data_IF_860461414403
#
_entry.id   IF_860461414403
#
_cell.length_a   1.000
_cell.length_b   1.000
_cell.length_c   1.000
_cell.angle_alpha   90.00
_cell.angle_beta   90.00
_cell.angle_gamma   90.00
#
_symmetry.space_group_name_H-M   'P 1'
#
loop_
_entity.id
_entity.type
_entity.pdbx_description
1 polymer ?
#
# COMPACT_ATOMS: atom_id res chain seq x y z
N UNK A 1 -20.59 5.94 -2.12
CA UNK A 1 -19.95 6.36 -0.91
C UNK A 1 -19.30 5.64 -0.26
N UNK A 2 -17.71 6.28 -0.53
CA UNK A 2 -16.68 5.51 -0.19
C UNK A 2 -16.62 4.74 1.26
N UNK A 3 -15.90 3.84 1.07
CA UNK A 3 -16.13 2.26 2.41
C UNK A 3 -14.57 2.43 2.75
N UNK A 4 -14.60 2.25 4.18
CA UNK A 4 -13.20 2.37 4.37
C UNK A 4 -12.87 1.12 5.14
N UNK A 5 -12.29 0.52 5.14
CA UNK A 5 -11.44 -0.71 5.61
C UNK A 5 -10.78 -0.94 6.42
N UNK A 6 -10.85 -1.07 7.82
CA UNK A 6 -10.20 -0.79 9.20
C UNK A 6 -10.56 -2.36 9.74
N UNK A 7 -9.93 -2.99 10.86
CA UNK A 7 -10.17 -3.73 11.79
C UNK A 7 -9.02 -3.40 13.08
N UNK A 8 -9.88 -4.15 14.09
CA UNK A 8 -9.20 -3.85 15.12
C UNK A 8 -7.82 -4.90 15.28
N UNK A 9 -7.93 -5.64 14.42
CA UNK A 9 -6.72 -6.55 14.13
C UNK A 9 -5.84 -5.91 13.53
N UNK A 10 -5.56 -5.13 12.79
CA UNK A 10 -4.82 -4.16 12.40
C UNK A 10 -3.98 -3.53 13.54
N UNK A 11 -3.98 -3.95 14.69
CA UNK A 11 -3.07 -3.76 15.57
C UNK A 11 -2.73 -4.59 16.62
N UNK A 12 -1.82 -4.70 17.32
CA UNK A 12 -1.16 -5.55 18.20
C UNK A 12 0.22 -5.20 18.71
N UNK A 13 0.27 -5.83 20.02
CA UNK A 13 1.67 -5.20 21.22
C UNK A 13 2.39 -5.60 20.35
N UNK A 14 3.39 -4.73 19.96
CA UNK A 14 4.92 -4.54 19.45
C UNK A 14 5.60 -4.84 20.47
N UNK A 15 7.47 -5.35 20.80
CA UNK A 15 8.29 -4.94 21.47
C UNK A 15 8.52 -3.04 21.40
N UNK A 16 8.52 -3.06 22.97
CA UNK A 16 9.33 -2.07 23.46
C UNK A 16 10.01 -0.78 22.47
N UNK A 17 9.96 0.31 21.96
CA UNK A 17 11.35 0.78 21.39
C UNK A 17 10.66 0.29 19.99
N UNK A 18 10.09 -0.42 18.90
CA UNK A 18 10.30 -1.10 17.92
C UNK A 18 9.75 -0.06 16.64
N UNK A 19 10.50 0.57 15.79
CA UNK A 19 10.66 1.07 15.03
C UNK A 19 9.10 1.39 13.93
N UNK A 20 7.96 0.28 14.19
CA UNK A 20 6.65 0.31 13.49
C UNK A 20 5.81 0.92 14.23
N UNK A 21 4.91 1.93 13.15
CA UNK A 21 4.61 2.57 14.36
C UNK A 21 3.00 2.38 14.23
N UNK A 22 2.74 1.07 15.12
CA UNK A 22 1.28 0.16 14.20
C UNK A 22 0.46 1.35 14.76
N UNK A 23 0.19 1.65 15.53
CA UNK A 23 -0.99 2.85 16.47
C UNK A 23 -1.68 3.83 15.59
N UNK A 24 -0.83 3.87 14.22
CA UNK A 24 -0.79 4.89 12.97
C UNK A 24 -2.63 4.61 12.55
N UNK A 25 -2.52 3.22 12.43
CA UNK A 25 -3.36 2.53 11.60
C UNK A 25 -4.95 3.34 12.11
N UNK A 26 -5.24 3.08 13.59
CA UNK A 26 -6.36 3.00 14.68
C UNK A 26 -6.39 4.57 14.88
N UNK A 27 -4.92 5.27 15.34
CA UNK A 27 -4.64 6.70 15.06
C UNK A 27 -5.83 7.38 13.63
N UNK A 28 -5.18 7.09 12.59
CA UNK A 28 -6.12 7.39 11.50
C UNK A 28 -7.18 7.70 11.62
N UNK A 29 -7.73 6.51 11.73
CA UNK A 29 -9.43 6.35 11.63
C UNK A 29 -9.67 7.23 12.67
N UNK A 30 -9.37 6.74 13.59
CA UNK A 30 -10.24 7.94 15.04
C UNK A 30 -10.22 9.60 14.50
N UNK A 31 -8.92 10.08 13.75
CA UNK A 31 -8.80 11.64 13.25
C UNK A 31 -9.63 11.45 12.34
N UNK A 32 -10.10 11.17 11.16
CA UNK A 32 -11.02 10.97 10.33
C UNK A 32 -12.85 11.01 10.60
N UNK A 33 -12.37 10.29 11.56
CA UNK A 33 -14.24 10.16 12.04
C UNK A 33 -14.57 11.20 13.37
N UNK A 34 -13.04 12.06 13.94
CA UNK A 34 -13.73 12.87 14.95
C UNK A 34 -13.23 13.94 14.04
N UNK A 35 -13.30 14.56 12.88
CA UNK A 35 -12.82 16.18 12.52
C UNK A 35 -14.07 15.81 10.92
N UNK A 36 -14.75 14.52 11.14
CA UNK A 36 -15.80 14.46 10.38
C UNK A 36 -15.75 14.26 8.79
N UNK A 37 -14.30 13.89 8.55
CA UNK A 37 -14.08 13.46 6.98
C UNK A 37 -14.69 12.40 6.49
N UNK A 38 -15.23 11.34 7.58
CA UNK A 38 -15.77 10.31 7.15
C UNK A 38 -16.43 9.99 8.61
N UNK A 39 -17.35 8.70 8.14
CA UNK A 39 -18.11 8.19 9.01
C UNK A 39 -18.43 7.32 9.71
N UNK A 40 -18.40 6.50 11.44
CA UNK A 40 -18.32 5.26 11.42
C UNK A 40 -19.11 4.65 10.20
N UNK A 41 -20.67 4.70 9.69
CA UNK A 41 -21.11 3.75 8.87
C UNK A 41 -20.47 3.23 7.39
N UNK A 42 -19.46 4.25 7.26
CA UNK A 42 -18.14 3.86 6.28
C UNK A 42 -17.34 2.69 6.08
N UNK A 43 -16.64 2.92 7.60
CA UNK A 43 -16.10 1.74 8.30
C UNK A 43 -16.69 0.40 7.96
N UNK A 44 -15.99 -0.66 7.45
CA UNK A 44 -16.21 -1.68 8.02
C UNK A 44 -14.88 -3.20 8.44
N UNK A 45 -15.04 -4.03 9.12
CA UNK A 45 -14.32 -5.19 9.59
C UNK A 45 -14.67 -6.15 7.83
N UNK A 46 -13.46 -5.77 7.13
CA UNK A 46 -13.04 -6.90 6.25
C UNK A 46 -12.52 -8.58 6.80
N UNK A 47 -12.88 -8.93 8.02
CA UNK A 47 -12.23 -10.46 8.34
C UNK A 47 -10.65 -10.49 8.12
N UNK A 48 -11.08 -11.85 7.51
CA UNK A 48 -9.56 -12.75 7.38
C UNK A 48 -9.70 -13.27 5.69
N UNK A 49 -9.12 -13.05 5.20
CA UNK A 49 -8.85 -13.40 3.58
C UNK A 49 -9.03 -15.00 3.58
N UNK A 50 -9.46 -15.66 2.79
CA UNK A 50 -9.47 -16.63 1.84
C UNK A 50 -8.28 -17.24 1.85
N UNK A 51 -7.56 -18.30 2.62
CA UNK A 51 -6.19 -19.17 2.29
C UNK A 51 -5.99 -19.38 0.80
N UNK A 52 -6.80 -19.59 0.07
CA UNK A 52 -7.01 -19.76 -1.13
C UNK A 52 -6.52 -19.03 -1.62
N UNK A 53 -6.59 -17.29 -1.71
CA UNK A 53 -6.53 -16.38 -2.59
C UNK A 53 -4.83 -15.93 -1.97
N UNK A 54 -4.61 -16.31 -0.64
CA UNK A 54 -3.05 -16.17 -0.36
C UNK A 54 -2.01 -17.45 -1.32
N UNK A 55 -2.65 -18.51 -1.37
CA UNK A 55 -1.68 -19.37 -2.36
C UNK A 55 -2.10 -19.26 -4.24
N UNK A 56 -2.58 -18.20 -4.13
CA UNK A 56 -2.66 -17.74 -5.78
C UNK A 56 -1.64 -17.35 -5.56
N UNK A 57 -0.76 -16.26 -4.86
CA UNK A 57 0.65 -15.67 -4.99
C UNK A 57 1.98 -16.34 -4.06
N UNK A 58 1.42 -16.33 -3.15
CA UNK A 58 2.18 -16.96 -1.99
C UNK A 58 2.82 -18.71 -2.07
N UNK A 59 3.64 -19.00 -2.28
CA UNK A 59 4.04 -20.87 -2.21
C UNK A 59 3.61 -21.29 -0.75
N UNK A 60 3.02 -22.48 -1.23
CA UNK A 60 2.23 -23.22 -0.31
C UNK A 60 3.31 -23.08 1.01
N UNK A 61 4.55 -23.23 0.77
CA UNK A 61 5.37 -24.18 1.60
C UNK A 61 6.18 -22.43 2.85
N UNK A 62 5.94 -21.34 2.02
CA UNK A 62 5.87 -20.05 3.44
C UNK A 62 4.85 -19.98 3.46
N UNK A 63 3.48 -19.83 3.18
CA UNK A 63 2.65 -19.70 3.53
C UNK A 63 2.18 -20.61 4.90
N UNK A 64 2.26 -21.90 4.50
CA UNK A 64 2.38 -23.03 5.48
C UNK A 64 3.46 -22.77 6.77
N UNK A 65 4.27 -22.39 6.60
CA UNK A 65 5.42 -21.72 7.10
C UNK A 65 4.84 -20.57 8.40
N UNK A 66 4.59 -19.44 7.81
CA UNK A 66 3.82 -18.19 8.73
C UNK A 66 2.43 -18.92 9.24
N UNK A 67 1.87 -19.86 8.44
CA UNK A 67 0.31 -19.86 9.79
C UNK A 67 0.45 -21.01 10.71
N UNK A 68 1.84 -22.06 10.40
CA UNK A 68 2.12 -22.96 11.59
C UNK A 68 3.05 -22.15 12.27
N UNK A 69 3.53 -21.62 12.12
CA UNK A 69 4.64 -20.27 12.88
C UNK A 69 5.74 -21.17 13.06
N UNK A 70 6.03 -22.00 11.80
CA UNK A 70 7.40 -22.72 11.74
C UNK A 70 8.64 -21.93 10.93
N UNK A 71 7.77 -20.73 10.29
CA UNK A 71 9.23 -19.99 9.73
C UNK A 71 10.76 -19.65 10.62
N UNK A 72 11.95 -20.03 9.90
CA UNK A 72 13.16 -19.96 10.63
C UNK A 72 13.35 -18.35 10.75
N UNK A 73 14.19 -18.56 11.67
CA UNK A 73 14.65 -17.42 12.73
C UNK A 73 15.02 -16.27 11.47
N UNK A 74 15.90 -16.25 10.70
CA UNK A 74 16.55 -15.59 9.78
C UNK A 74 15.34 -15.34 8.67
N UNK A 75 14.28 -16.15 8.10
CA UNK A 75 13.35 -15.55 7.60
C UNK A 75 12.69 -14.74 7.93
N UNK A 76 11.97 -14.23 10.02
CA UNK A 76 11.17 -13.94 10.69
C UNK A 76 12.14 -12.86 11.21
N UNK A 77 13.48 -12.89 10.93
CA UNK A 77 14.50 -11.35 10.75
C UNK A 77 14.20 -10.60 9.82
N UNK A 78 14.22 -11.26 8.62
CA UNK A 78 13.77 -10.33 7.29
C UNK A 78 12.87 -9.47 7.16
N UNK A 79 11.66 -10.57 7.56
CA UNK A 79 10.46 -9.82 7.92
C UNK A 79 10.46 -8.72 9.06
N UNK A 80 10.93 -8.54 9.88
CA UNK A 80 11.28 -7.76 10.86
C UNK A 80 10.60 -6.96 11.60
N UNK A 81 9.36 -7.97 11.70
CA UNK A 81 8.02 -8.15 13.21
C UNK A 81 8.02 -9.40 13.82
N UNK A 82 7.56 -9.21 14.80
CA UNK A 82 7.48 -10.25 15.59
C UNK A 82 6.40 -11.34 14.71
N UNK A 83 7.38 -12.60 14.86
CA UNK A 83 6.06 -13.91 14.14
C UNK A 83 5.15 -14.58 14.94
N UNK A 84 4.12 -14.11 15.05
CA UNK A 84 3.08 -15.04 15.83
C UNK A 84 2.10 -15.37 15.39
N UNK A 85 0.94 -15.73 16.09
CA UNK A 85 -0.44 -15.81 15.25
C UNK A 85 -1.28 -14.07 15.08
N UNK A 86 -1.00 -13.70 16.11
CA UNK A 86 -1.78 -12.00 16.20
C UNK A 86 -1.31 -11.61 14.73
N UNK A 87 0.27 -10.94 14.51
CA UNK A 87 1.02 -10.87 13.59
C UNK A 87 0.59 -11.06 12.07
N UNK A 88 0.37 -12.71 12.34
CA UNK A 88 -0.12 -13.38 10.84
C UNK A 88 -1.64 -13.18 10.73
N UNK A 89 -2.44 -13.21 11.59
CA UNK A 89 -4.07 -12.48 11.55
C UNK A 89 -4.40 -11.23 11.19
N UNK A 90 -3.16 -10.23 11.35
CA UNK A 90 -2.93 -9.11 11.53
C UNK A 90 -3.11 -9.22 9.90
N UNK A 91 -1.85 -9.68 9.30
CA UNK A 91 -1.72 -9.95 7.67
C UNK A 91 -2.72 -10.36 6.93
N UNK A 92 -3.30 -11.31 7.36
CA UNK A 92 -4.64 -11.94 6.58
C UNK A 92 -5.61 -10.97 6.39
N UNK A 93 -5.78 -10.43 7.99
CA UNK A 93 -6.80 -9.06 7.55
C UNK A 93 -6.65 -8.08 6.66
N UNK A 94 -5.30 -7.72 6.77
CA UNK A 94 -5.11 -6.51 5.81
C UNK A 94 -5.12 -6.88 4.48
N UNK A 95 -4.72 -7.93 4.12
CA UNK A 95 -5.16 -8.55 2.82
C UNK A 95 -6.46 -8.38 2.08
N UNK A 96 -7.51 -9.02 3.02
CA UNK A 96 -8.62 -9.06 3.37
C UNK A 96 -9.49 -7.65 2.90
N UNK A 97 -8.77 -6.54 3.77
CA UNK A 97 -8.72 -5.33 3.59
C UNK A 97 -8.75 -4.75 1.75
N UNK A 98 -7.57 -5.41 1.25
CA UNK A 98 -7.07 -4.98 0.21
C UNK A 98 -8.14 -5.59 -0.60
N UNK A 99 -8.77 -6.95 -0.89
CA UNK A 99 -9.25 -7.64 -1.54
C UNK A 99 -10.68 -6.88 -1.40
N UNK A 100 -11.51 -6.58 -0.24
CA UNK A 100 -12.32 -6.20 -0.01
C UNK A 100 -12.90 -4.35 -0.50
N UNK A 101 -12.02 -4.05 -0.46
CA UNK A 101 -11.81 -2.62 -1.07
C UNK A 101 -11.91 -2.79 -2.60
N UNK A 102 -11.14 -3.71 -3.06
CA UNK A 102 -10.91 -3.68 -4.67
C UNK A 102 -12.64 -3.96 -5.54
N UNK A 103 -13.35 -5.06 -4.56
CA UNK A 103 -14.73 -5.58 -5.14
C UNK A 103 -15.53 -4.39 -4.83
N UNK A 104 -15.38 -3.22 -3.55
CA UNK A 104 -16.03 -2.04 -3.84
C UNK A 104 -15.69 -0.98 -4.69
N UNK A 105 -14.46 -0.77 -4.69
CA UNK A 105 -14.01 0.15 -5.74
C UNK A 105 -14.91 -0.01 -7.53
N UNK A 106 -14.92 -1.20 -7.86
CA UNK A 106 -15.51 -1.69 -8.44
C UNK A 106 -16.98 -0.91 -8.90
N UNK A 107 -17.89 -1.10 -7.74
CA UNK A 107 -18.64 -0.40 -7.45
C UNK A 107 -19.27 1.02 -7.00
N UNK A 108 -18.35 1.44 -6.44
CA UNK A 108 -18.21 3.07 -5.78
C UNK A 108 -16.91 3.53 -6.46
N UNK A 109 -16.50 3.38 -7.69
CA UNK A 109 -15.39 3.55 -8.31
C UNK A 109 -14.06 4.02 -6.93
N UNK A 110 -13.98 4.35 -5.67
CA UNK A 110 -12.88 4.20 -5.13
C UNK A 110 -13.43 3.41 -3.51
N UNK A 111 -12.38 2.76 -3.16
CA UNK A 111 -11.91 2.27 -1.87
C UNK A 111 -10.76 2.38 -0.98
N UNK A 112 -11.02 2.45 0.18
CA UNK A 112 -9.85 2.55 0.90
C UNK A 112 -9.65 1.74 2.10
N UNK A 113 -8.33 1.12 2.00
CA UNK A 113 -7.85 0.06 2.96
C UNK A 113 -6.72 0.92 4.19
N UNK A 114 -7.43 1.14 5.07
CA UNK A 114 -6.74 1.48 6.45
C UNK A 114 -5.46 0.93 6.89
N UNK A 115 -4.51 0.00 6.29
CA UNK A 115 -3.79 -0.52 6.33
C UNK A 115 -3.37 -0.72 4.77
N UNK A 116 -2.77 -2.26 4.89
CA UNK A 116 -1.88 -2.30 3.06
C UNK A 116 -1.22 -2.14 2.98
N UNK A 117 -0.74 -2.32 1.73
CA UNK A 117 0.34 -1.41 1.14
C UNK A 117 1.67 -3.06 1.37
N UNK A 118 1.63 -3.90 1.36
CA UNK A 118 2.76 -4.59 1.87
C UNK A 118 3.47 -5.07 0.76
N UNK A 119 3.88 -4.21 -0.31
CA UNK A 119 4.72 -4.54 -1.26
C UNK A 119 6.23 -5.31 -1.22
N UNK A 120 6.59 -5.91 0.01
CA UNK A 120 8.08 -5.97 -0.02
C UNK A 120 7.77 -7.86 0.10
N UNK A 121 6.56 -8.31 0.42
CA UNK A 121 6.77 -9.74 0.42
C UNK A 121 6.44 -10.06 -0.67
N UNK A 122 7.53 -10.95 -1.27
CA UNK A 122 7.68 -11.97 -2.51
C UNK A 122 6.97 -13.34 -2.37
N UNK A 123 6.73 -13.97 -3.79
CA UNK A 123 5.97 -14.78 -3.46
C UNK A 123 6.64 -16.14 -2.49
N UNK A 124 7.75 -16.26 -2.36
CA UNK A 124 8.69 -17.11 -1.76
C UNK A 124 8.39 -17.02 0.01
N UNK A 125 8.68 -15.36 0.33
CA UNK A 125 9.46 -15.19 1.51
C UNK A 125 8.23 -13.12 1.78
N UNK A 126 8.68 -12.77 3.16
CA UNK A 126 8.51 -11.64 3.39
C UNK A 126 9.92 -10.81 3.70
N UNK A 127 9.69 -9.59 3.80
CA UNK A 127 10.68 -8.98 3.88
C UNK A 127 10.25 -7.20 4.29
N UNK A 128 10.67 -6.79 5.44
CA UNK A 128 10.53 -4.67 5.19
C UNK A 128 9.14 -4.68 5.77
N UNK A 129 9.02 -5.52 6.99
CA UNK A 129 7.77 -5.66 7.43
C UNK A 129 6.54 -6.23 7.01
N UNK A 130 6.38 -7.29 6.16
CA UNK A 130 5.61 -7.15 4.77
C UNK A 130 5.99 -9.20 5.08
N UNK A 131 4.63 -9.44 5.32
CA UNK A 131 4.38 -10.87 5.80
C UNK A 131 3.94 -11.36 4.14
N UNK A 132 2.55 -10.78 3.74
CA UNK A 132 1.83 -10.98 2.35
C UNK A 132 1.71 -10.20 1.62
N UNK A 133 1.95 -9.84 0.38
CA UNK A 133 2.11 -8.85 -0.65
C UNK A 133 0.53 -8.99 -0.78
N UNK A 134 -0.45 -7.37 -0.10
CA UNK A 134 -1.59 -7.61 -0.17
C UNK A 134 -2.29 -7.07 -1.61
N UNK A 135 -1.56 -6.49 -2.33
CA UNK A 135 -1.53 -5.64 -3.46
C UNK A 135 -1.41 -6.62 -4.98
N UNK A 136 -0.44 -7.88 -4.56
CA UNK A 136 -0.09 -9.02 -5.81
C UNK A 136 -1.80 -9.52 -5.29
N UNK A 137 -2.03 -9.95 -3.90
CA UNK A 137 -3.19 -10.92 -3.80
C UNK A 137 -4.44 -10.19 -4.16
N UNK A 138 -5.15 -8.86 -3.85
CA UNK A 138 -5.89 -8.55 -4.59
C UNK A 138 -6.21 -8.37 -6.03
N UNK A 139 -4.83 -7.96 -6.69
CA UNK A 139 -4.73 -7.73 -8.31
C UNK A 139 -5.20 -9.03 -8.96
N UNK A 140 -4.36 -10.32 -8.51
CA UNK A 140 -4.61 -11.64 -8.43
C UNK A 140 -6.04 -11.97 -8.88
N UNK A 141 -6.51 -11.61 -7.66
CA UNK A 141 -7.65 -12.45 -6.95
C UNK A 141 -9.04 -11.19 -8.09
N UNK A 142 -8.43 -10.28 -8.49
CA UNK A 142 -9.44 -9.19 -9.44
C UNK A 142 -9.47 -10.04 -11.52
N UNK A 143 -7.91 -10.33 -11.37
CA UNK A 143 -7.53 -11.09 -12.56
C UNK A 143 -8.23 -12.69 -13.28
N UNK A 144 -7.99 -13.45 -11.97
CA UNK A 144 -8.49 -14.81 -12.09
C UNK A 144 -10.38 -14.36 -12.00
N UNK A 145 -11.10 -13.81 -11.21
CA UNK A 145 -12.06 -13.17 -11.17
C UNK A 145 -12.77 -13.02 -12.35
N UNK A 146 -12.06 -12.54 -13.54
CA UNK A 146 -12.53 -11.93 -14.35
C UNK A 146 -12.94 -10.63 -14.49
N UNK A 147 -12.68 -9.91 -13.02
CA UNK A 147 -12.98 -8.72 -12.65
C UNK A 147 -12.47 -7.31 -12.94
N UNK A 148 -11.37 -7.60 -13.91
CA UNK A 148 -10.26 -6.70 -14.13
C UNK A 148 -9.59 -7.42 -15.19
N UNK A 149 -8.94 -6.74 -16.05
CA UNK A 149 -7.97 -7.70 -17.26
C UNK A 149 -6.56 -6.83 -17.64
N UNK A 150 -6.74 -5.43 -17.03
CA UNK A 150 -5.17 -4.69 -17.06
C UNK A 150 -5.46 -3.87 -15.63
N UNK A 151 -4.22 -4.35 -14.64
CA UNK A 151 -4.18 -3.62 -13.66
C UNK A 151 -2.76 -2.72 -13.78
N UNK A 152 -3.04 -1.19 -13.36
CA UNK A 152 -2.33 -0.39 -12.81
C UNK A 152 -2.06 -0.25 -11.57
N UNK A 153 -0.57 -1.01 -11.09
CA UNK A 153 -0.35 -0.95 -9.88
C UNK A 153 0.56 0.64 -9.61
N UNK A 154 0.53 1.41 -8.45
CA UNK A 154 1.08 3.12 -8.59
C UNK A 154 1.58 2.64 -7.26
N UNK A 155 3.20 2.88 -7.10
CA UNK A 155 3.60 2.57 -5.94
C UNK A 155 4.32 3.93 -5.32
N UNK A 156 4.16 4.62 -4.74
CA UNK A 156 5.01 5.86 -4.52
C UNK A 156 5.70 6.07 -2.92
N UNK A 157 5.47 4.80 -2.26
CA UNK A 157 6.54 4.36 -1.40
C UNK A 157 7.60 4.96 -1.48
N UNK A 158 8.65 5.66 -0.38
CA UNK A 158 10.29 5.23 -0.62
C UNK A 158 10.95 4.44 -1.04
N UNK A 159 9.97 3.50 -0.73
CA UNK A 159 10.92 2.14 -0.82
C UNK A 159 10.41 1.33 -2.40
N UNK A 160 11.06 0.61 -3.05
CA UNK A 160 10.88 0.15 -4.52
C UNK A 160 9.94 -1.03 -3.97
N UNK A 161 8.90 -1.16 -4.41
CA UNK A 161 7.68 -2.51 -3.98
C UNK A 161 8.53 -3.48 -5.11
N UNK A 162 9.73 -4.30 -4.98
CA UNK A 162 10.12 -5.05 -4.90
C UNK A 162 9.79 -6.30 -4.82
N UNK A 163 8.87 -6.73 -3.98
CA UNK A 163 8.16 -8.03 -3.75
C UNK A 163 7.38 -8.02 -5.61
N UNK A 164 6.63 -6.98 -5.21
CA UNK A 164 5.31 -6.59 -6.07
C UNK A 164 5.96 -6.82 -7.75
N UNK A 165 7.05 -6.21 -8.21
CA UNK A 165 7.75 -6.16 -8.97
C UNK A 165 8.36 -7.37 -9.56
N UNK A 166 8.64 -8.50 -8.71
CA UNK A 166 9.08 -10.06 -8.88
C UNK A 166 7.81 -10.74 -8.85
N UNK A 167 6.99 -10.57 -8.05
CA UNK A 167 5.63 -11.58 -8.30
C UNK A 167 4.70 -10.99 -9.60
N UNK A 168 5.03 -10.18 -10.25
CA UNK A 168 4.69 -9.69 -11.53
C UNK A 168 5.27 -9.91 -12.59
N UNK A 169 6.93 -10.16 -12.22
CA UNK A 169 7.89 -9.31 -13.52
C UNK A 169 7.43 -10.46 -15.30
N UNK A 170 6.73 -11.33 -15.30
CA UNK A 170 6.39 -12.18 -16.31
C UNK A 170 4.47 -12.27 -16.41
N UNK A 171 3.94 -11.24 -16.07
CA UNK A 171 2.69 -11.16 -16.16
C UNK A 171 1.92 -9.76 -16.80
N UNK A 172 2.03 -9.80 -17.46
CA UNK A 172 1.52 -8.64 -18.76
C UNK A 172 0.70 -8.21 -18.70
N UNK A 173 -0.62 -8.34 -17.85
CA UNK A 173 -2.06 -8.30 -17.38
C UNK A 173 -1.84 -7.27 -15.96
N UNK A 174 -0.68 -6.84 -15.80
CA UNK A 174 -0.27 -5.73 -14.11
C UNK A 174 1.06 -5.02 -14.49
N UNK A 175 0.88 -4.20 -14.93
CA UNK A 175 1.70 -2.95 -15.27
C UNK A 175 2.12 -2.34 -13.96
N UNK A 176 3.21 -3.12 -13.25
CA UNK A 176 3.98 -1.91 -12.23
C UNK A 176 4.83 -1.03 -12.24
N UNK A 177 4.18 0.38 -11.35
CA UNK A 177 5.00 1.82 -11.61
C UNK A 177 5.76 2.02 -10.37
N UNK A 178 6.90 2.13 -10.24
CA UNK A 178 7.61 2.40 -8.66
C UNK A 178 8.44 3.83 -8.92
N UNK A 179 8.06 4.70 -7.74
CA UNK A 179 8.69 6.36 -7.92
C UNK A 179 9.50 6.44 -6.51
N UNK A 180 10.61 5.53 -6.09
CA UNK A 180 11.00 5.48 -5.07
C UNK A 180 12.56 5.95 -4.86
N UNK A 181 13.12 6.14 -3.90
CA UNK A 181 14.32 6.52 -3.39
C UNK A 181 15.77 5.58 -3.95
N UNK A 182 16.32 6.45 -5.32
CA UNK A 182 17.40 5.61 -5.71
C UNK A 182 18.35 4.57 -4.05
N UNK A 183 18.44 5.81 -3.06
CA UNK A 183 19.61 5.56 -2.00
C UNK A 183 19.01 4.70 -0.52
N UNK A 184 17.11 4.22 -0.81
CA UNK A 184 16.40 3.78 -0.23
C UNK A 184 16.32 2.01 -0.24
N UNK A 185 16.12 1.76 1.10
CA UNK A 185 15.40 -0.06 0.66
C UNK A 185 14.81 -0.18 -0.83
N UNK A 186 14.94 -1.42 -0.78
CA UNK A 186 16.10 -2.67 -0.90
C UNK A 186 17.39 -1.86 -1.78
N UNK A 187 18.69 -2.75 -1.34
CA UNK A 187 19.96 -1.76 -2.00
C UNK A 187 20.01 -2.87 -3.40
N UNK A 188 19.23 -3.74 -3.45
CA UNK A 188 19.13 -4.62 -4.75
C UNK A 188 17.93 -4.60 -5.04
N UNK A 189 18.05 -3.34 -6.07
CA UNK A 189 16.37 -2.83 -6.49
C UNK A 189 16.13 -4.41 -7.74
N UNK A 190 14.44 -4.19 -7.84
CA UNK A 190 14.10 -5.49 -8.79
C UNK A 190 13.28 -4.47 -9.70
N UNK A 191 13.14 -4.91 -11.03
CA UNK A 191 12.58 -4.62 -11.89
C UNK A 191 11.15 -4.52 -12.18
N UNK A 192 10.41 -3.40 -12.04
CA UNK A 192 9.00 -2.90 -12.68
C UNK A 192 8.73 -3.12 -13.72
N UNK A 193 7.93 -2.66 -14.32
CA UNK A 193 7.16 -2.55 -15.73
C UNK A 193 7.97 -0.75 -16.23
N UNK A 194 8.31 0.09 -14.85
CA UNK A 194 8.48 1.15 -14.86
C UNK A 194 9.06 1.85 -13.25
N UNK A 195 10.55 1.77 -13.39
CA UNK A 195 11.36 2.40 -11.92
C UNK A 195 11.53 3.38 -12.54
N UNK A 196 11.42 4.53 -11.57
CA UNK A 196 11.75 6.06 -11.00
C UNK A 196 12.94 5.95 -10.02
N UNK A 197 14.05 6.14 -9.83
CA UNK A 197 15.06 6.15 -8.98
C UNK A 197 15.26 7.42 -8.35
N UNK A 198 14.68 8.66 -7.66
CA UNK A 198 14.76 9.20 -7.43
C UNK A 198 15.87 9.52 -6.50
N UNK A 199 16.42 10.93 -6.52
CA UNK A 199 17.95 11.45 -5.85
C UNK A 199 17.52 11.47 -4.07
N UNK A 200 18.49 11.37 -3.34
CA UNK A 200 17.89 11.96 -1.78
C UNK A 200 17.74 13.31 -1.81
N UNK A 201 16.76 13.77 -1.12
CA UNK A 201 16.59 14.77 -0.73
C UNK A 201 15.55 15.53 -2.38
N UNK A 202 14.83 14.89 -2.80
CA UNK A 202 14.42 15.56 -3.61
C UNK A 202 12.87 16.10 -2.71
N UNK A 203 13.25 17.51 -3.35
CA UNK A 203 11.95 18.53 -2.59
C UNK A 203 10.20 18.14 -3.66
N UNK A 204 9.55 18.95 -3.49
CA UNK A 204 8.41 18.48 -3.93
C UNK A 204 8.12 19.17 -5.11
N UNK A 205 8.60 20.25 -6.02
CA UNK A 205 8.61 20.77 -6.96
C UNK A 205 8.95 19.51 -8.06
N UNK A 206 10.40 19.22 -7.52
CA UNK A 206 11.03 17.80 -8.50
C UNK A 206 9.84 16.77 -8.73
N UNK A 207 9.88 16.84 -7.61
CA UNK A 207 8.99 14.90 -7.57
C UNK A 207 7.70 14.90 -7.99
N UNK A 208 7.36 16.33 -7.86
CA UNK A 208 6.05 16.69 -8.49
C UNK A 208 5.60 16.78 -10.05
N UNK A 209 6.93 17.61 -10.71
CA UNK A 209 6.99 17.68 -11.96
C UNK A 209 7.62 16.04 -12.74
N UNK A 210 8.22 15.15 -12.00
CA UNK A 210 8.79 14.19 -12.17
C UNK A 210 7.64 13.04 -12.54
N UNK A 211 6.43 13.00 -11.65
CA UNK A 211 5.08 11.81 -11.37
C UNK A 211 4.12 12.70 -12.52
N UNK A 212 4.05 14.03 -12.42
CA UNK A 212 2.83 14.28 -12.97
C UNK A 212 3.18 14.08 -15.07
N UNK A 213 4.41 14.40 -15.29
CA UNK A 213 4.42 14.07 -16.73
C UNK A 213 4.40 12.37 -16.55
N UNK A 214 4.87 11.51 -15.91
CA UNK A 214 4.83 9.91 -16.60
C UNK A 214 3.32 9.70 -15.69
N UNK A 215 2.54 10.05 -15.18
CA UNK A 215 1.65 9.27 -14.30
C UNK A 215 0.71 9.79 -16.07
N UNK A 216 0.36 10.35 -16.76
CA UNK A 216 -0.57 10.74 -17.73
C UNK A 216 -0.31 9.57 -19.28
N UNK A 217 1.41 9.71 -18.88
CA UNK A 217 1.72 8.73 -20.33
C UNK A 217 1.27 7.13 -19.65
N UNK A 218 1.69 6.68 -18.28
CA UNK A 218 1.07 5.88 -17.64
C UNK A 218 -0.25 5.18 -17.90
N UNK A 219 -1.11 6.38 -17.91
CA UNK A 219 -2.72 5.88 -17.73
C UNK A 219 -3.39 5.49 -19.03
N UNK A 220 -2.81 6.71 -20.50
CA UNK A 220 -2.67 5.97 -21.79
C UNK A 220 -2.22 5.04 -22.50
N UNK A 221 -0.77 4.59 -21.86
CA UNK A 221 -0.65 3.55 -22.54
C UNK A 221 -0.45 2.34 -22.03
N UNK A 222 -0.96 2.08 -20.53
CA UNK A 222 -1.52 1.19 -20.06
C UNK A 222 -3.14 0.70 -20.47
N UNK A 223 -3.58 1.79 -20.36
CA UNK A 223 -4.91 1.71 -20.35
C UNK A 223 -5.47 0.51 -19.25
N UNK A 224 -5.66 1.10 -18.19
CA UNK A 224 -5.75 0.29 -17.18
C UNK A 224 -7.59 0.14 -16.42
N UNK A 225 -7.89 -0.71 -16.80
CA UNK A 225 -9.52 -1.03 -16.02
C UNK A 225 -9.52 -1.47 -15.13
N UNK A 226 -8.44 -1.16 -13.64
CA UNK A 226 -8.21 -1.05 -12.50
C UNK A 226 -6.79 -0.18 -11.92
N UNK A 227 -6.77 0.26 -10.92
CA UNK A 227 -5.81 1.05 -9.95
C UNK A 227 -5.63 0.47 -8.64
N UNK A 228 -4.55 0.08 -8.55
CA UNK A 228 -3.70 -0.04 -7.20
C UNK A 228 -2.83 0.94 -7.12
N UNK A 229 -3.35 2.26 -5.76
CA UNK A 229 -2.29 2.95 -5.27
C UNK A 229 -1.58 2.81 -3.71
N UNK A 230 -0.34 2.39 -3.89
CA UNK A 230 0.37 2.48 -2.72
C UNK A 230 0.84 3.91 -2.25
N UNK A 231 0.21 4.09 -1.16
CA UNK A 231 0.07 5.68 -0.93
C UNK A 231 1.28 6.19 0.28
N UNK A 232 2.38 5.19 0.29
CA UNK A 232 3.46 5.27 1.70
C UNK A 232 3.69 7.50 1.68
N UNK A 233 3.79 7.71 3.28
CA UNK A 233 4.20 8.77 3.04
C UNK A 233 5.71 8.67 4.05
N UNK A 234 6.75 8.02 3.71
CA UNK A 234 7.49 7.98 3.74
C UNK A 234 8.43 9.08 2.86
N UNK A 235 8.36 9.34 1.95
CA UNK A 235 8.89 9.93 1.27
C UNK A 235 8.99 11.53 1.74
N UNK A 236 8.25 11.73 2.84
CA UNK A 236 8.08 12.98 3.69
C UNK A 236 9.42 13.18 4.21
N UNK A 237 9.68 14.51 4.47
CA UNK A 237 11.09 15.37 5.48
C UNK A 237 10.81 15.09 6.63
N UNK A 238 11.45 14.14 7.44
CA UNK A 238 11.84 13.58 8.45
C UNK A 238 11.50 12.46 9.17
N UNK A 239 11.24 11.41 7.57
CA UNK A 239 10.63 9.81 7.74
C UNK A 239 12.02 9.60 8.40
N UNK A 240 12.09 8.33 9.46
CA UNK A 240 13.29 7.56 10.02
C UNK A 240 14.18 7.04 8.85
N UNK A 241 13.09 5.89 7.72
CA UNK A 241 13.33 5.47 7.05
C UNK A 241 13.65 5.92 5.12
N UNK A 242 12.83 6.82 5.42
CA UNK A 242 12.63 7.72 4.01
C UNK A 242 13.73 8.66 3.69
N UNK A 243 14.33 9.10 2.54
CA UNK A 243 15.75 9.77 2.36
C UNK A 243 15.01 11.15 1.45
N UNK A 244 14.20 11.23 1.21
CA UNK A 244 13.33 12.77 0.50
C UNK A 244 12.90 13.66 1.36
N UNK A 245 12.57 14.49 0.91
CA UNK A 245 12.56 16.07 1.57
C UNK A 245 10.69 16.62 1.26
N UNK A 246 10.16 15.57 1.06
CA UNK A 246 8.54 15.67 0.61
C UNK A 246 7.65 17.08 1.62
N UNK A 247 7.19 17.86 1.58
CA UNK A 247 6.62 18.21 2.99
C UNK A 247 4.95 17.66 2.61
N UNK A 248 4.56 17.98 3.83
CA UNK A 248 2.91 17.62 3.67
C UNK A 248 1.90 17.73 2.77
N UNK A 249 2.28 19.24 2.86
CA UNK A 249 1.53 19.91 1.35
C UNK A 249 2.20 18.91 0.17
N UNK A 250 3.60 18.96 -0.27
CA UNK A 250 3.58 17.75 -1.34
C UNK A 250 3.47 16.39 -1.67
N UNK A 251 3.02 15.90 -0.26
CA UNK A 251 2.72 14.67 -0.64
C UNK A 251 1.25 14.27 -0.27
N UNK A 252 0.14 15.56 0.06
CA UNK A 252 -0.96 15.14 -0.44
C UNK A 252 -1.16 15.81 -1.78
N UNK A 253 -0.51 16.83 -2.83
CA UNK A 253 -0.78 16.95 -3.60
C UNK A 253 -0.15 15.99 -4.58
N UNK A 254 0.84 15.14 -4.30
CA UNK A 254 1.03 13.74 -4.84
C UNK A 254 -0.08 12.93 -5.52
N UNK A 255 -0.82 13.02 -3.81
CA UNK A 255 -1.98 11.87 -3.67
C UNK A 255 -3.05 12.28 -4.40
N UNK A 256 -3.24 13.97 -4.89
CA UNK A 256 -4.32 14.65 -5.32
C UNK A 256 -4.19 14.66 -6.78
N UNK A 257 -2.89 14.43 -7.38
CA UNK A 257 -2.69 13.88 -9.07
C UNK A 257 -3.31 12.71 -9.32
N UNK A 258 -2.72 11.36 -8.31
CA UNK A 258 -3.18 9.85 -8.74
C UNK A 258 -4.54 10.08 -8.58
N UNK A 259 -5.17 10.57 -7.99
CA UNK A 259 -6.51 10.06 -7.46
C UNK A 259 -7.42 10.85 -8.78
N UNK A 260 -7.15 12.29 -9.00
CA UNK A 260 -7.88 13.32 -9.95
C UNK A 260 -7.13 12.61 -11.52
N UNK A 261 -6.40 11.94 -11.24
CA UNK A 261 -5.92 10.92 -12.77
C UNK A 261 -6.78 10.07 -12.87
N UNK A 262 -6.75 9.31 -11.94
CA UNK A 262 -8.30 7.82 -11.64
C UNK A 262 -9.48 8.47 -11.66
N UNK A 263 -10.19 9.48 -11.45
CA UNK A 263 -11.43 10.21 -11.68
C UNK A 263 -11.82 10.55 -12.96
N UNK A 264 -10.67 11.52 -13.41
CA UNK A 264 -10.77 11.69 -14.65
C UNK A 264 -11.10 10.60 -15.73
N UNK A 265 -10.33 9.72 -15.59
CA UNK A 265 -10.52 8.45 -16.91
C UNK A 265 -11.63 7.06 -16.25
N UNK A 266 -12.00 7.77 -15.30
CA UNK A 266 -12.92 6.74 -14.69
C UNK A 266 -12.73 5.31 -13.99
N UNK A 267 -11.47 4.89 -13.61
CA UNK A 267 -10.64 3.89 -13.41
C UNK A 267 -11.23 3.94 -12.08
N UNK A 268 -11.44 3.00 -12.00
CA UNK A 268 -11.62 2.29 -10.46
C UNK A 268 -10.17 2.27 -9.54
N UNK A 269 -10.40 2.85 -8.44
CA UNK A 269 -8.44 2.67 -7.46
C UNK A 269 -9.26 2.51 -6.04
N UNK A 270 -8.51 1.62 -5.53
CA UNK A 270 -7.74 1.25 -4.25
C UNK A 270 -6.66 2.00 -3.43
N UNK A 271 -7.16 2.72 -2.48
CA UNK A 271 -5.81 3.45 -1.67
C UNK A 271 -5.30 2.57 -0.60
N UNK A 272 -4.10 2.44 -0.19
CA UNK A 272 -3.86 1.55 0.71
C UNK A 272 -2.49 2.51 1.05
N UNK A 273 -2.40 2.47 2.47
CA UNK A 273 -1.51 3.19 3.48
C UNK A 273 -0.06 3.39 3.60
N UNK A 274 0.58 1.92 3.14
CA UNK A 274 2.06 1.97 3.01
C UNK A 274 2.59 2.48 4.06
N UNK A 275 3.61 2.80 3.16
CA UNK A 275 4.88 2.94 4.59
C UNK A 275 4.81 4.54 5.53
N UNK A 276 5.58 4.55 6.39
CA UNK A 276 5.59 6.11 7.25
C UNK A 276 6.09 6.00 8.14
N UNK A 277 6.91 6.62 8.63
CA UNK A 277 7.86 6.35 9.80
C UNK A 277 8.22 7.44 10.43
N UNK A 278 7.61 8.72 10.27
CA UNK A 278 8.21 9.98 11.28
C UNK A 278 8.22 9.51 12.35
N UNK A 279 9.43 10.50 12.99
CA UNK A 279 9.77 10.81 14.04
C UNK A 279 8.56 11.52 14.78
N UNK A 280 7.42 12.42 14.44
CA UNK A 280 6.45 12.85 14.84
C UNK A 280 5.53 12.24 14.87
N UNK A 281 4.58 11.20 15.61
CA UNK A 281 3.53 10.18 15.04
C UNK A 281 2.47 11.43 14.37
N UNK A 282 2.46 12.78 14.77
CA UNK A 282 1.55 13.81 14.80
C UNK A 282 1.57 13.98 13.35
N UNK A 283 2.60 14.49 12.67
CA UNK A 283 2.96 14.57 11.35
C UNK A 283 2.66 13.34 10.50
N UNK A 284 2.89 12.03 10.85
CA UNK A 284 2.64 10.77 10.25
C UNK A 284 0.61 10.59 9.95
N UNK A 285 0.41 11.02 11.16
CA UNK A 285 -1.26 10.87 10.99
C UNK A 285 -1.92 11.78 10.16
N UNK A 286 -1.33 13.22 10.05
CA UNK A 286 -1.81 14.02 9.42
C UNK A 286 -1.44 13.84 7.92
N UNK A 287 -0.46 13.19 7.67
CA UNK A 287 0.03 13.06 6.31
C UNK A 287 -0.78 12.01 6.06
N UNK A 288 -0.88 10.73 6.47
CA UNK A 288 -2.02 10.21 6.44
C UNK A 288 -3.46 10.08 5.88
N UNK A 289 -4.26 11.00 7.16
CA UNK A 289 -4.91 11.48 6.89
C UNK A 289 -5.33 12.66 5.73
N UNK A 290 -4.27 13.60 5.23
CA UNK A 290 -3.96 14.04 4.29
C UNK A 290 -4.82 13.33 2.56
N UNK A 291 -4.39 12.44 2.30
CA UNK A 291 -4.40 10.98 1.41
C UNK A 291 -5.85 11.25 1.47
N UNK A 292 -6.77 10.60 2.46
CA UNK A 292 -7.73 10.37 2.05
C UNK A 292 -8.85 11.48 2.50
N UNK A 293 -8.79 13.07 3.12
CA UNK A 293 -9.01 13.83 2.81
C UNK A 293 -9.46 14.27 1.12
N UNK A 294 -8.55 14.04 0.66
CA UNK A 294 -8.03 14.51 -0.82
C UNK A 294 -8.97 13.10 -1.48
N UNK A 295 -9.09 11.94 -0.81
CA UNK A 295 -9.92 10.83 -1.64
C UNK A 295 -11.03 11.24 -1.61
N UNK A 296 -11.94 11.71 -0.15
CA UNK A 296 -12.87 12.04 0.07
C UNK A 296 -13.62 12.94 -0.63
N UNK A 297 -13.10 14.17 -0.23
CA UNK A 297 -13.07 15.85 -1.49
C UNK A 297 -13.26 15.47 -2.95
N UNK A 298 -12.53 14.64 -3.59
CA UNK A 298 -12.81 14.05 -4.93
C UNK A 298 -13.80 13.12 -5.71
N UNK A 299 -14.17 12.51 -4.32
CA UNK A 299 -15.70 11.09 -4.53
C UNK A 299 -16.66 11.25 -3.87
N UNK A 300 -17.02 12.49 -3.07
CA UNK A 300 -18.17 13.04 -2.11
C UNK A 300 -18.92 13.39 -3.35
#
# INVERSE_FOLDING_TARGET
MIKFAFSNKYIYQLPDGHRFPIEKYELVKEQLIYEGTIHEEQVYDPGLVDEKLILDVHTEEYWHSLRDLTIGVRAAKQIGLPVNEMSVNRARNSVAGTVSSALLAKEHNIAINLSGGTHHAYASHGEGFCFLNDLAIAASYLLNSKIAHQILIIDLDVHQGNGTAKIFENDKRVFTFSMHGKANYPLHKEKSDLDIALPTGINDDDYLSVLSKNLNELVTKVNPDFVFFQAGVDVMKGDKLGKMNLTKEGVKQRDELVIESCKSYNIPIVITMGGGYSEKLKDLIEAHCNTFRVAVRLYS
#
